data_IF_200680737096
#
_entry.id   IF_200680737096
#
_cell.length_a   1.000
_cell.length_b   1.000
_cell.length_c   1.000
_cell.angle_alpha   90.00
_cell.angle_beta   90.00
_cell.angle_gamma   90.00
#
_symmetry.space_group_name_H-M   'P 1'
#
loop_
_entity.id
_entity.type
_entity.pdbx_description
1 polymer ?
#
# COMPACT_ATOMS: atom_id res chain seq x y z
N UNK A 1 -42.49 79.03 -28.81
CA UNK A 1 -41.81 78.39 -29.38
C UNK A 1 -41.37 77.19 -28.10
N UNK A 2 -42.14 76.43 -28.72
CA UNK A 2 -41.82 74.93 -28.13
C UNK A 2 -40.13 74.43 -27.60
N UNK A 3 -39.77 73.84 -26.69
CA UNK A 3 -38.39 73.09 -26.92
C UNK A 3 -38.84 71.91 -25.85
N UNK A 4 -38.83 70.74 -26.26
CA UNK A 4 -39.34 69.46 -25.61
C UNK A 4 -37.59 68.93 -25.36
N UNK A 5 -37.67 67.94 -24.93
CA UNK A 5 -36.16 66.71 -24.70
C UNK A 5 -35.94 67.01 -23.19
N UNK A 6 -35.33 65.93 -22.79
CA UNK A 6 -36.13 64.43 -22.63
C UNK A 6 -34.94 63.83 -21.17
N UNK A 7 -35.71 62.99 -20.90
CA UNK A 7 -35.42 61.95 -19.53
C UNK A 7 -34.68 61.07 -19.76
N UNK A 8 -33.04 61.31 -19.47
CA UNK A 8 -32.51 59.85 -19.42
C UNK A 8 -32.33 59.24 -17.70
N UNK A 9 -33.05 57.76 -17.93
CA UNK A 9 -32.79 57.00 -17.04
C UNK A 9 -31.74 56.22 -17.16
N UNK A 10 -31.05 56.42 -16.40
CA UNK A 10 -29.37 55.25 -16.39
C UNK A 10 -30.25 53.89 -15.67
N UNK A 11 -29.85 52.80 -16.65
CA UNK A 11 -30.04 51.59 -15.97
C UNK A 11 -28.27 51.33 -15.19
N UNK A 12 -28.66 50.57 -14.36
CA UNK A 12 -27.59 50.05 -13.70
C UNK A 12 -27.06 48.69 -13.80
N UNK A 13 -26.50 48.21 -14.64
CA UNK A 13 -25.94 46.54 -14.66
C UNK A 13 -25.49 46.13 -13.40
N UNK A 14 -25.82 45.58 -12.64
CA UNK A 14 -25.47 44.07 -12.03
C UNK A 14 -24.85 43.49 -12.29
N UNK A 15 -23.48 43.11 -12.53
CA UNK A 15 -22.83 42.34 -12.80
C UNK A 15 -22.35 41.21 -11.45
N UNK A 16 -23.49 40.06 -11.70
CA UNK A 16 -23.09 39.01 -11.57
C UNK A 16 -21.77 37.94 -11.48
N UNK A 17 -21.07 37.91 -10.58
CA UNK A 17 -19.72 37.11 -10.56
C UNK A 17 -20.06 35.93 -10.14
N UNK A 18 -20.52 34.73 -11.24
CA UNK A 18 -20.68 33.69 -10.84
C UNK A 18 -19.41 32.74 -10.46
N UNK A 19 -18.52 32.82 -9.07
CA UNK A 19 -18.08 32.10 -8.71
C UNK A 19 -17.86 30.51 -9.12
N UNK A 20 -17.28 29.90 -10.26
CA UNK A 20 -17.19 28.72 -10.41
C UNK A 20 -16.26 28.08 -9.50
N UNK A 21 -16.42 27.68 -8.65
CA UNK A 21 -15.26 26.97 -7.57
C UNK A 21 -15.09 24.87 -8.35
N UNK A 22 -14.45 25.06 -8.58
CA UNK A 22 -14.17 23.38 -9.31
C UNK A 22 -14.23 22.56 -7.77
N UNK A 23 -15.58 21.64 -8.22
CA UNK A 23 -15.58 20.68 -7.68
C UNK A 23 -14.31 19.42 -7.92
N UNK A 24 -13.31 19.60 -7.75
CA UNK A 24 -12.56 18.50 -7.11
C UNK A 24 -13.29 16.97 -6.85
N UNK A 25 -13.62 16.29 -7.58
CA UNK A 25 -13.70 15.07 -7.23
C UNK A 25 -12.94 14.35 -6.65
N UNK A 26 -13.17 13.35 -5.60
CA UNK A 26 -12.83 13.03 -4.48
C UNK A 26 -11.91 11.50 -5.85
N UNK A 27 -10.48 12.23 -6.18
CA UNK A 27 -9.57 11.14 -6.43
C UNK A 27 -9.92 9.76 -6.29
N UNK A 28 -10.32 8.78 -7.20
CA UNK A 28 -10.85 7.52 -6.88
C UNK A 28 -9.44 6.79 -6.93
N UNK A 29 -9.63 6.24 -5.57
CA UNK A 29 -8.37 4.99 -5.20
C UNK A 29 -8.32 4.14 -5.97
N UNK A 30 -6.73 3.96 -6.62
CA UNK A 30 -6.38 2.90 -7.61
C UNK A 30 -7.10 1.83 -7.32
N UNK A 31 -8.03 0.45 -7.77
CA UNK A 31 -8.10 -0.34 -7.74
C UNK A 31 -8.00 -1.72 -8.71
N UNK A 32 -6.72 -1.28 -9.32
CA UNK A 32 -5.55 -2.37 -9.86
C UNK A 32 -4.61 -2.80 -9.34
N UNK A 33 -4.15 -3.49 -10.04
CA UNK A 33 -3.25 -4.25 -8.99
C UNK A 33 -2.13 -3.14 -8.45
N UNK A 34 -1.03 -3.29 -7.23
CA UNK A 34 -0.30 -2.06 -6.78
C UNK A 34 1.07 -1.64 -8.00
N UNK A 35 1.56 -2.49 -8.47
CA UNK A 35 2.71 -2.70 -9.97
C UNK A 35 2.16 -1.74 -10.65
N UNK A 36 0.75 -1.57 -11.06
CA UNK A 36 0.25 -0.17 -12.11
C UNK A 36 -0.09 1.05 -11.19
N UNK A 37 -0.36 1.65 -9.82
CA UNK A 37 -0.27 2.39 -9.49
C UNK A 37 -0.04 3.83 -10.04
N UNK A 38 -0.72 4.38 -10.33
CA UNK A 38 -0.51 5.89 -10.74
C UNK A 38 0.58 6.76 -10.58
N UNK A 39 1.30 7.46 -10.62
CA UNK A 39 2.38 8.03 -9.97
C UNK A 39 1.81 8.85 -8.95
N UNK A 40 0.90 9.69 -9.05
CA UNK A 40 0.33 10.60 -7.59
C UNK A 40 -0.18 9.52 -6.50
N UNK A 41 -0.82 8.46 -7.05
CA UNK A 41 -0.88 7.75 -5.57
C UNK A 41 0.47 6.81 -5.24
N UNK A 42 1.59 6.36 -6.29
CA UNK A 42 2.21 6.03 -5.89
C UNK A 42 3.42 6.67 -4.69
N UNK A 43 3.13 8.11 -5.13
CA UNK A 43 3.93 8.98 -4.32
C UNK A 43 3.27 9.17 -2.95
N UNK A 44 2.23 9.11 -2.77
CA UNK A 44 1.18 8.71 -1.80
C UNK A 44 2.32 7.31 -0.99
N UNK A 45 1.93 6.48 -1.77
CA UNK A 45 2.45 5.20 -0.90
C UNK A 45 4.11 5.24 -0.65
N UNK A 46 4.72 5.62 -1.35
CA UNK A 46 6.37 6.75 -1.13
C UNK A 46 6.61 7.10 -0.21
N UNK A 47 5.77 8.37 0.00
CA UNK A 47 5.42 9.32 1.32
C UNK A 47 4.96 9.08 2.49
N UNK A 48 3.81 8.21 2.59
CA UNK A 48 3.72 7.21 3.89
C UNK A 48 4.35 6.22 4.45
N UNK A 49 5.09 5.32 3.40
CA UNK A 49 6.00 4.19 3.78
C UNK A 49 7.34 5.03 4.47
N UNK A 50 7.65 5.97 4.30
CA UNK A 50 8.72 6.87 4.61
C UNK A 50 8.47 7.24 5.86
N UNK A 51 7.06 7.93 6.14
CA UNK A 51 6.55 8.42 7.44
C UNK A 51 6.89 7.45 8.58
N UNK A 52 6.10 6.26 7.93
CA UNK A 52 6.01 5.35 9.49
C UNK A 52 7.50 4.26 9.55
N UNK A 53 7.86 4.14 8.37
CA UNK A 53 9.39 3.10 8.81
C UNK A 53 10.41 4.37 9.13
N UNK A 54 10.33 5.48 8.96
CA UNK A 54 11.31 5.98 8.91
C UNK A 54 12.22 6.24 7.51
N UNK A 55 12.24 5.65 6.07
CA UNK A 55 12.61 5.91 5.05
C UNK A 55 12.12 4.83 4.09
N UNK A 56 11.74 5.27 2.93
CA UNK A 56 11.51 4.45 1.91
C UNK A 56 12.53 3.66 0.99
N UNK A 57 12.78 2.17 1.04
CA UNK A 57 13.09 1.48 1.28
C UNK A 57 12.71 0.07 0.33
N UNK A 58 13.38 -0.58 -0.83
CA UNK A 58 12.91 -1.92 -1.54
C UNK A 58 12.27 -3.08 -0.78
N UNK A 59 12.64 -2.88 0.43
CA UNK A 59 11.90 -4.03 1.45
C UNK A 59 10.55 -3.65 1.85
N UNK A 60 10.31 -2.05 1.74
CA UNK A 60 9.14 -1.61 1.89
C UNK A 60 7.96 -1.86 0.70
N UNK A 61 8.51 -1.75 -0.16
CA UNK A 61 7.92 -1.60 -1.31
C UNK A 61 7.16 -3.04 -1.89
N UNK A 62 8.30 -3.95 -1.59
CA UNK A 62 8.28 -5.48 -1.35
C UNK A 62 6.89 -5.75 -0.90
N UNK A 63 6.89 -5.36 0.38
CA UNK A 63 5.88 -5.72 1.74
C UNK A 63 4.59 -4.87 1.31
N UNK A 64 4.49 -3.82 1.13
CA UNK A 64 3.56 -3.14 -0.24
C UNK A 64 2.64 -4.16 -1.12
N UNK A 65 3.76 -4.26 -1.70
CA UNK A 65 3.47 -5.71 -2.76
C UNK A 65 2.62 -6.59 -2.39
N UNK A 66 3.14 -7.58 -1.34
CA UNK A 66 2.89 -8.55 -0.56
C UNK A 66 1.41 -8.52 0.10
N UNK A 67 1.37 -7.16 1.06
CA UNK A 67 0.16 -7.05 1.34
C UNK A 67 -1.30 -6.64 0.57
N UNK A 68 -0.95 -5.77 -0.96
CA UNK A 68 -2.07 -5.76 -1.71
C UNK A 68 -2.15 -7.07 -2.73
N UNK A 69 -1.65 -7.71 -3.03
CA UNK A 69 -1.80 -8.60 -3.12
C UNK A 69 -2.58 -9.85 -2.42
N UNK A 70 -2.42 -10.51 -0.92
CA UNK A 70 -2.84 -11.14 -0.20
C UNK A 70 -4.60 -10.14 -0.20
N UNK A 71 -4.75 -8.93 0.49
CA UNK A 71 -6.19 -8.28 0.23
C UNK A 71 -7.12 -8.56 -0.59
N UNK A 72 -6.11 -8.65 -1.73
CA UNK A 72 -7.10 -8.97 -3.20
C UNK A 72 -7.39 -9.69 -3.64
N UNK A 73 -6.96 -11.52 -3.04
CA UNK A 73 -6.99 -12.56 -3.42
C UNK A 73 -7.79 -13.19 -1.80
N UNK A 74 -7.42 -12.17 -1.12
CA UNK A 74 -8.53 -12.62 -0.09
C UNK A 74 -10.17 -12.18 0.02
N UNK A 75 -10.02 -10.83 -0.83
CA UNK A 75 -11.47 -10.21 -0.96
C UNK A 75 -11.44 -9.22 0.56
N UNK A 76 -10.45 -8.89 1.16
CA UNK A 76 -10.58 -8.39 2.49
C UNK A 76 -10.69 -6.82 2.68
N UNK A 77 -11.99 -6.31 3.32
CA UNK A 77 -11.80 -5.34 3.94
C UNK A 77 -10.64 -5.17 4.95
N UNK A 78 -10.88 -3.70 5.17
CA UNK A 78 -10.07 -3.14 6.55
C UNK A 78 -10.58 -3.77 8.14
N UNK A 79 -9.19 -4.09 8.44
CA UNK A 79 -9.12 -4.87 9.43
C UNK A 79 -9.55 -6.46 9.63
N UNK A 80 -10.27 -6.81 8.21
CA UNK A 80 -10.42 -8.50 7.69
C UNK A 80 -9.16 -9.69 8.29
N UNK A 81 -7.60 -8.71 8.15
CA UNK A 81 -6.43 -9.76 8.07
C UNK A 81 -5.52 -9.53 9.46
N UNK A 82 -5.25 -10.88 9.76
CA UNK A 82 -4.20 -11.01 10.60
C UNK A 82 -3.00 -11.29 9.78
N UNK A 83 -1.90 -10.94 10.26
CA UNK A 83 -0.74 -10.95 9.90
C UNK A 83 0.20 -11.65 10.68
N UNK A 84 1.05 -12.75 10.33
CA UNK A 84 2.51 -12.95 10.92
C UNK A 84 3.43 -12.80 9.77
N UNK A 85 4.52 -12.72 10.06
CA UNK A 85 5.76 -12.14 9.44
C UNK A 85 6.98 -12.67 9.89
N UNK A 86 7.68 -13.90 9.31
CA UNK A 86 8.64 -14.46 10.46
C UNK A 86 9.80 -13.95 9.57
N UNK A 87 10.92 -13.70 10.25
CA UNK A 87 11.91 -13.28 9.22
C UNK A 87 13.28 -14.16 8.90
N UNK A 88 14.38 -13.99 8.31
CA UNK A 88 15.24 -15.30 8.19
C UNK A 88 15.95 -14.41 9.29
N UNK A 89 17.26 -15.12 9.74
CA UNK A 89 18.42 -15.43 10.35
C UNK A 89 18.95 -14.26 9.89
N UNK A 90 19.49 -14.68 8.55
CA UNK A 90 20.46 -13.62 7.67
C UNK A 90 19.79 -12.67 7.17
N UNK A 91 18.51 -12.28 7.45
CA UNK A 91 18.00 -10.82 7.18
C UNK A 91 18.37 -9.41 8.02
N UNK A 92 18.70 -8.49 7.61
CA UNK A 92 19.01 -7.49 8.61
C UNK A 92 18.19 -6.53 9.43
N UNK A 93 16.85 -6.45 9.01
CA UNK A 93 15.86 -6.22 9.95
C UNK A 93 14.60 -6.94 8.86
N UNK A 94 13.26 -6.83 9.82
CA UNK A 94 12.21 -7.47 9.14
C UNK A 94 11.13 -6.60 8.85
N UNK A 95 12.20 -5.64 7.83
CA UNK A 95 11.21 -3.93 6.95
C UNK A 95 10.53 -4.42 6.33
N UNK A 96 10.14 -5.47 5.40
CA UNK A 96 8.85 -5.86 4.78
C UNK A 96 7.85 -6.39 5.84
N UNK A 97 8.03 -6.03 6.78
CA UNK A 97 6.70 -6.17 7.58
C UNK A 97 5.46 -4.79 7.89
N UNK A 98 6.70 -3.70 7.97
CA UNK A 98 6.20 -2.18 7.66
C UNK A 98 5.10 -1.99 6.63
N UNK A 99 5.89 -2.44 5.22
CA UNK A 99 5.17 -2.69 3.79
C UNK A 99 3.41 -3.51 3.84
N UNK A 100 3.86 -4.42 4.38
CA UNK A 100 2.87 -5.64 4.34
C UNK A 100 1.47 -4.77 5.81
N UNK A 101 2.21 -3.98 6.97
CA UNK A 101 1.24 -3.25 7.91
C UNK A 101 0.48 -2.65 7.20
N UNK A 102 1.34 -1.37 6.23
CA UNK A 102 0.54 0.25 5.44
C UNK A 102 -0.94 -0.99 4.57
N UNK A 103 -0.19 -1.86 3.95
CA UNK A 103 -1.00 -2.25 2.63
C UNK A 103 -2.49 -3.19 3.01
N UNK A 104 -2.11 -3.80 4.53
CA UNK A 104 -3.09 -4.68 4.97
C UNK A 104 -3.98 -4.07 5.79
N UNK A 105 -2.99 -2.76 6.56
CA UNK A 105 -3.75 -1.94 7.67
C UNK A 105 -4.09 -2.79 8.84
N UNK A 106 -3.20 -4.14 9.00
CA UNK A 106 -3.03 -4.59 9.76
C UNK A 106 -2.04 -3.94 11.11
N UNK A 107 -1.75 -4.31 12.34
CA UNK A 107 -0.97 -3.36 13.03
C UNK A 107 -0.77 -4.02 14.25
N UNK A 108 0.45 -3.78 15.06
CA UNK A 108 0.52 -4.29 16.49
C UNK A 108 0.14 -3.59 17.64
N UNK A 109 -0.52 -2.69 17.55
CA UNK A 109 -1.84 -2.09 18.49
C UNK A 109 -3.13 -2.94 18.36
N UNK A 110 -3.38 -3.12 17.05
CA UNK A 110 -4.95 -3.67 16.55
C UNK A 110 -4.70 -5.24 17.20
N UNK A 111 -3.41 -5.91 17.46
CA UNK A 111 -3.23 -7.27 17.57
C UNK A 111 -3.40 -8.07 16.15
N UNK A 112 -3.43 -7.49 15.17
CA UNK A 112 -3.75 -7.99 14.26
C UNK A 112 -2.40 -8.21 12.99
N UNK A 113 -1.27 -8.14 13.65
CA UNK A 113 0.13 -7.92 12.74
C UNK A 113 1.42 -8.60 14.04
N UNK A 114 1.93 -9.15 13.98
CA UNK A 114 3.12 -9.67 14.94
C UNK A 114 4.20 -10.49 14.05
N UNK A 115 5.13 -10.31 14.19
CA UNK A 115 6.99 -10.22 13.89
C UNK A 115 6.99 -11.69 15.02
N UNK A 116 7.32 -12.94 14.74
CA UNK A 116 7.43 -13.76 15.26
C UNK A 116 8.68 -14.59 15.69
N UNK A 117 9.11 -14.90 16.70
CA UNK A 117 10.56 -15.20 17.06
C UNK A 117 11.00 -16.54 16.20
N UNK A 118 10.16 -17.22 15.48
CA UNK A 118 10.52 -18.54 14.44
C UNK A 118 11.10 -17.95 13.45
N UNK A 119 12.11 -18.73 12.84
CA UNK A 119 12.55 -18.10 11.33
C UNK A 119 11.66 -18.44 10.29
N UNK A 120 11.90 -17.59 9.51
CA UNK A 120 11.26 -18.21 8.00
C UNK A 120 11.71 -19.70 7.70
N UNK A 121 12.51 -19.86 7.67
CA UNK A 121 12.67 -21.40 6.76
C UNK A 121 14.67 -21.08 6.29
N UNK A 122 15.35 -22.05 6.04
CA UNK A 122 16.97 -21.46 5.48
C UNK A 122 16.74 -20.84 4.06
N UNK A 123 15.97 -21.64 3.15
CA UNK A 123 15.98 -20.62 1.81
C UNK A 123 15.11 -19.22 1.71
N UNK A 124 14.77 -18.55 2.38
CA UNK A 124 13.67 -17.81 2.84
C UNK A 124 13.99 -16.53 3.22
N UNK A 125 14.20 -15.25 2.44
CA UNK A 125 14.47 -14.11 3.05
C UNK A 125 13.64 -13.49 3.96
N UNK A 126 12.14 -13.94 3.45
CA UNK A 126 11.15 -13.80 4.97
C UNK A 126 9.89 -15.04 4.64
N UNK A 127 9.08 -14.76 5.48
CA UNK A 127 7.96 -15.66 5.64
C UNK A 127 6.64 -14.69 5.55
N UNK A 128 5.33 -14.76 4.89
CA UNK A 128 4.36 -13.83 5.54
C UNK A 128 3.13 -14.79 5.68
N UNK A 129 2.11 -14.96 6.56
CA UNK A 129 1.58 -15.59 6.59
C UNK A 129 0.18 -14.50 7.40
N UNK A 130 -0.70 -14.77 6.48
CA UNK A 130 -1.99 -13.51 6.22
C UNK A 130 -3.43 -14.53 6.21
N UNK A 131 -3.96 -14.46 6.98
CA UNK A 131 -5.39 -14.84 7.42
C UNK A 131 -6.38 -14.08 7.39
N UNK A 132 -7.48 -14.37 6.80
CA UNK A 132 -8.65 -13.80 7.02
C UNK A 132 -9.87 -14.53 7.53
N UNK A 133 -9.85 -12.60 8.35
CA UNK A 133 -10.78 -13.62 9.87
C UNK A 133 -12.17 -14.12 9.62
N UNK A 134 -12.84 -13.43 8.95
CA UNK A 134 -13.94 -14.10 8.37
C UNK A 134 -14.51 -15.32 7.82
N UNK A 135 -13.68 -15.94 6.65
CA UNK A 135 -13.52 -17.22 6.36
C UNK A 135 -12.62 -17.89 6.88
N UNK A 136 -11.34 -17.55 7.20
CA UNK A 136 -11.13 -18.21 7.56
C UNK A 136 -9.14 -19.03 7.12
N UNK A 137 -9.98 -18.32 5.77
CA UNK A 137 -8.62 -18.55 4.78
C UNK A 137 -7.54 -18.31 4.60
N UNK A 138 -6.77 -18.40 4.32
CA UNK A 138 -5.04 -18.58 4.62
C UNK A 138 -4.23 -18.44 3.89
N UNK A 139 -3.51 -17.37 3.43
CA UNK A 139 -2.34 -17.42 2.19
C UNK A 139 -0.74 -17.40 3.48
N UNK A 140 -0.24 -17.96 2.73
CA UNK A 140 1.76 -17.91 2.86
C UNK A 140 2.27 -17.75 1.91
N UNK A 141 2.90 -16.11 2.06
CA UNK A 141 4.00 -15.87 0.97
C UNK A 141 4.92 -16.49 1.38
N UNK A 142 6.38 -16.67 0.57
CA UNK A 142 7.54 -17.01 0.66
C UNK A 142 8.33 -16.14 -0.32
N UNK A 143 9.44 -15.46 0.44
CA UNK A 143 10.24 -14.38 -0.08
C UNK A 143 11.59 -15.16 -0.20
N UNK A 144 12.14 -15.59 -1.18
CA UNK A 144 13.11 -16.41 -1.32
C UNK A 144 15.00 -15.78 -1.05
N UNK A 145 15.48 -16.24 -0.74
CA UNK A 145 16.95 -15.72 0.37
C UNK A 145 17.35 -14.87 -1.27
N UNK A 146 17.08 -15.84 -2.25
CA UNK A 146 17.83 -15.00 -3.83
C UNK A 146 17.63 -13.97 -4.34
N UNK A 147 16.31 -13.05 -3.69
CA UNK A 147 15.98 -11.73 -3.96
C UNK A 147 16.92 -10.73 -3.37
N UNK A 148 17.64 -10.98 -2.24
CA UNK A 148 18.18 -10.11 -1.23
C UNK A 148 19.58 -9.50 -2.11
N UNK A 149 20.23 -9.65 -3.05
CA UNK A 149 20.90 -8.90 -3.61
C UNK A 149 20.35 -7.87 -4.36
N UNK A 150 19.50 -8.19 -4.99
CA UNK A 150 18.32 -7.20 -5.80
C UNK A 150 18.13 -6.26 -5.01
N UNK A 151 17.24 -6.78 -4.06
CA UNK A 151 16.57 -5.88 -3.79
C UNK A 151 17.40 -4.74 -2.36
N UNK A 152 18.59 -5.21 -2.28
CA UNK A 152 20.03 -3.88 -1.58
C UNK A 152 20.62 -3.38 -2.75
N UNK A 153 20.71 -3.70 -4.00
CA UNK A 153 21.33 -2.75 -5.17
C UNK A 153 20.45 -1.99 -5.61
N UNK A 154 19.08 -2.25 -5.54
CA UNK A 154 17.95 -1.04 -5.87
C UNK A 154 17.81 -0.14 -4.70
N UNK A 155 18.47 -0.54 -2.87
CA UNK A 155 18.58 0.67 -2.22
C UNK A 155 19.92 1.79 -2.69
N UNK A 156 20.79 0.99 -2.81
CA UNK A 156 22.02 1.66 -3.51
C UNK A 156 22.13 2.62 -5.25
N UNK A 157 21.02 2.20 -5.89
CA UNK A 157 21.51 2.46 -7.21
C UNK A 157 19.61 3.72 -7.62
N UNK A 158 18.83 3.39 -6.80
CA UNK A 158 17.79 4.41 -6.91
C UNK A 158 17.06 5.02 -5.37
N UNK A 159 16.32 5.52 -5.25
CA UNK A 159 15.23 6.76 -3.92
C UNK A 159 14.28 6.95 -4.69
N UNK A 160 13.30 6.92 -3.51
CA UNK A 160 12.02 7.07 -3.68
C UNK A 160 10.76 6.44 -4.42
N UNK A 161 10.37 7.31 -5.51
CA UNK A 161 9.31 6.91 -6.74
C UNK A 161 10.49 5.80 -7.54
N UNK A 162 11.58 5.76 -7.79
CA UNK A 162 12.88 5.07 -8.67
C UNK A 162 12.55 3.38 -8.08
N UNK A 163 12.65 3.69 -6.61
CA UNK A 163 12.67 2.40 -5.65
C UNK A 163 11.39 1.74 -5.55
N UNK A 164 10.20 2.28 -5.49
CA UNK A 164 9.15 1.91 -6.23
C UNK A 164 8.78 1.40 -7.36
N UNK A 165 9.33 1.90 -8.43
CA UNK A 165 9.07 1.54 -10.17
C UNK A 165 10.17 0.14 -10.30
N UNK A 166 11.09 -0.08 -9.61
CA UNK A 166 12.74 -1.00 -9.56
C UNK A 166 11.65 -1.80 -8.79
N UNK A 167 11.15 -1.94 -8.10
CA UNK A 167 10.56 -3.32 -7.21
C UNK A 167 9.63 -3.77 -8.18
N UNK A 168 8.18 -2.93 -8.18
CA UNK A 168 7.31 -3.04 -9.08
C UNK A 168 7.46 -4.26 -10.51
N UNK A 169 8.86 -3.67 -10.73
CA UNK A 169 9.27 -4.39 -12.12
C UNK A 169 9.86 -5.58 -11.92
N UNK A 170 10.00 -6.13 -10.84
CA UNK A 170 10.63 -7.24 -10.55
C UNK A 170 9.61 -8.43 -10.46
N UNK A 171 9.59 -9.57 -11.37
CA UNK A 171 8.51 -10.39 -11.77
C UNK A 171 7.99 -11.28 -10.43
N UNK A 172 6.29 -11.47 -9.92
CA UNK A 172 6.04 -12.08 -9.32
C UNK A 172 6.39 -13.02 -9.05
N UNK A 173 6.43 -14.03 -9.74
CA UNK A 173 8.03 -15.13 -9.61
C UNK A 173 8.88 -15.64 -8.48
N UNK A 174 9.94 -14.19 -8.99
CA UNK A 174 11.24 -13.61 -8.77
C UNK A 174 10.77 -13.26 -7.30
N UNK A 175 9.72 -12.55 -7.21
CA UNK A 175 9.51 -11.58 -5.88
C UNK A 175 9.22 -12.17 -4.61
N UNK A 176 7.87 -13.40 -4.76
CA UNK A 176 7.48 -14.27 -3.97
C UNK A 176 6.52 -15.57 -4.75
N UNK A 177 6.85 -16.77 -3.85
CA UNK A 177 5.42 -17.65 -4.36
C UNK A 177 4.62 -17.21 -3.66
N UNK A 178 3.21 -18.07 -3.55
CA UNK A 178 1.96 -17.90 -2.81
C UNK A 178 1.38 -18.93 -2.82
N UNK A 179 0.87 -19.44 -1.68
CA UNK A 179 0.17 -20.80 -1.70
C UNK A 179 -0.79 -20.37 -0.38
N UNK A 180 -1.92 -21.11 -0.69
CA UNK A 180 -3.25 -21.26 0.31
C UNK A 180 -2.79 -22.60 1.53
N UNK A 181 -2.50 -22.15 2.90
CA UNK A 181 -2.85 -23.13 3.65
C UNK A 181 -4.00 -24.14 4.08
N UNK A 182 -3.84 -25.00 4.57
CA UNK A 182 -5.08 -25.52 4.93
C UNK A 182 -5.78 -24.75 6.25
N UNK A 183 -7.07 -24.72 6.72
CA UNK A 183 -7.57 -23.44 7.67
C UNK A 183 -6.79 -24.59 8.95
N UNK A 184 -6.19 -23.32 9.51
CA UNK A 184 -6.02 -23.58 10.92
C UNK A 184 -7.06 -24.14 11.45
N UNK A 185 -7.06 -24.98 12.79
CA UNK A 185 -7.93 -24.93 13.87
C UNK A 185 -7.89 -23.68 14.28
N UNK A 186 -9.33 -23.17 14.91
CA UNK A 186 -9.64 -22.16 15.82
C UNK A 186 -8.69 -21.79 16.93
N UNK A 187 -8.13 -20.92 17.06
CA UNK A 187 -6.98 -20.53 17.85
C UNK A 187 -7.89 -20.60 19.21
N UNK A 188 -6.89 -21.27 20.28
CA UNK A 188 -7.47 -21.53 22.06
C UNK A 188 -8.07 -19.69 22.33
N UNK A 189 -9.10 -20.11 22.99
CA UNK A 189 -9.41 -18.52 23.48
C UNK A 189 -8.70 -18.45 23.90
N UNK A 190 -8.35 -16.86 24.31
CA UNK A 190 -8.06 -16.33 25.51
C UNK A 190 -8.24 -16.65 27.38
#
# INVERSE_FOLDING_TARGET
MTFRHRALATAGALAVLLAVEPLAAPVAAHDGPIETTPPDERDLWVSLGARVHGGFGSLIAAGIRIGDDARRRLGAAPRELDVTYFSSPGAPCPCIVDGVMIATRASPGQATLRVSDAPAGDTLFGRVVIRHKPSGRTLEYAVPAAIWPRLRDINKETTGAGRWDAVMAISAAEMMTVRELPPAPPAPKP
#
